data_IF_399220761437
#
_entry.id   IF_399220761437
#
_cell.length_a   1.000
_cell.length_b   1.000
_cell.length_c   1.000
_cell.angle_alpha   90.00
_cell.angle_beta   90.00
_cell.angle_gamma   90.00
#
_symmetry.space_group_name_H-M   'P 1'
#
loop_
_entity.id
_entity.type
_entity.pdbx_description
1 polymer ?
#
# COMPACT_ATOMS: atom_id res chain seq x y z
N UNK A 1 75.70 26.60 46.65
CA UNK A 1 76.77 27.82 47.84
C UNK A 1 76.13 28.70 47.59
N UNK A 2 75.40 29.30 48.66
CA UNK A 2 74.04 30.56 48.40
C UNK A 2 75.19 31.76 48.78
N UNK A 3 74.95 32.62 48.45
CA UNK A 3 73.34 33.17 49.32
C UNK A 3 73.03 34.58 48.19
N UNK A 4 71.54 35.25 48.45
CA UNK A 4 70.86 36.23 49.00
C UNK A 4 71.01 37.86 48.68
N UNK A 5 70.21 38.49 49.00
CA UNK A 5 70.11 39.42 49.67
C UNK A 5 69.75 41.01 48.90
N UNK A 6 69.23 41.71 49.37
CA UNK A 6 69.14 42.91 48.91
C UNK A 6 67.96 44.16 48.93
N UNK A 7 67.16 44.31 49.77
CA UNK A 7 65.86 45.30 49.83
C UNK A 7 66.88 46.81 49.66
N UNK A 8 65.81 47.64 48.60
CA UNK A 8 65.95 49.06 49.40
C UNK A 8 65.67 50.10 48.49
N UNK A 9 64.92 50.48 48.02
CA UNK A 9 63.96 51.90 48.60
C UNK A 9 64.56 53.25 47.59
N UNK A 10 64.23 53.83 47.39
CA UNK A 10 64.44 56.08 47.24
C UNK A 10 64.27 56.11 45.98
N UNK A 11 63.18 56.28 45.56
CA UNK A 11 62.26 57.70 45.74
C UNK A 11 63.28 59.06 45.25
N UNK A 12 62.35 59.79 43.86
CA UNK A 12 62.00 60.86 43.92
C UNK A 12 61.55 61.82 42.55
N UNK A 13 61.12 62.21 42.38
CA UNK A 13 60.76 64.29 41.72
C UNK A 13 60.24 63.28 40.09
N UNK A 14 59.21 63.11 39.43
CA UNK A 14 58.34 64.78 39.30
C UNK A 14 58.77 65.91 38.21
N UNK A 15 58.78 65.86 36.83
CA UNK A 15 58.14 66.75 36.34
C UNK A 15 58.64 66.80 34.78
N UNK A 16 57.39 66.72 34.29
CA UNK A 16 56.80 67.30 33.00
C UNK A 16 55.36 67.39 32.53
N UNK A 17 54.40 68.05 32.61
CA UNK A 17 54.50 69.58 31.30
C UNK A 17 54.27 69.02 30.16
N UNK A 18 52.77 69.05 29.69
CA UNK A 18 52.36 69.77 28.43
C UNK A 18 53.34 69.48 27.49
N UNK A 19 52.52 68.88 26.05
CA UNK A 19 52.77 69.77 24.74
C UNK A 19 51.53 69.40 23.93
N UNK A 20 51.09 70.17 23.06
CA UNK A 20 49.60 70.00 22.39
C UNK A 20 49.90 69.12 20.95
N UNK A 21 48.58 68.95 20.61
CA UNK A 21 48.22 69.42 19.30
C UNK A 21 47.76 68.40 18.27
N UNK A 22 46.70 67.76 17.83
CA UNK A 22 46.01 67.54 16.76
C UNK A 22 45.94 66.47 16.28
N UNK A 23 44.94 65.36 16.33
CA UNK A 23 44.95 64.46 15.72
C UNK A 23 43.60 63.93 15.51
N UNK A 24 42.54 63.87 14.87
CA UNK A 24 41.47 63.37 14.33
C UNK A 24 41.44 61.61 14.60
N UNK A 25 40.22 60.82 15.33
CA UNK A 25 39.90 59.95 14.78
C UNK A 25 38.54 59.46 15.05
N UNK A 26 37.43 59.30 14.63
CA UNK A 26 36.27 59.11 14.56
C UNK A 26 35.96 57.95 14.95
N UNK A 27 34.92 57.74 15.52
CA UNK A 27 34.03 56.32 15.51
C UNK A 27 34.85 54.95 15.65
N UNK A 28 34.84 54.09 16.61
CA UNK A 28 34.75 52.82 17.39
C UNK A 28 33.74 51.95 16.43
N UNK A 29 33.42 51.49 14.91
CA UNK A 29 32.63 50.75 14.64
C UNK A 29 32.58 49.67 15.30
N UNK A 30 31.53 49.70 15.76
CA UNK A 30 30.91 48.09 16.06
C UNK A 30 30.08 47.09 15.19
N UNK A 31 31.50 46.39 15.22
CA UNK A 31 31.09 45.49 13.59
C UNK A 31 30.33 44.46 14.11
N UNK A 32 28.72 44.57 14.59
CA UNK A 32 27.81 43.25 14.90
C UNK A 32 27.91 42.07 13.84
N UNK A 33 28.32 41.66 14.14
CA UNK A 33 28.63 40.14 12.86
C UNK A 33 26.96 39.75 12.83
N UNK A 34 26.44 40.08 11.56
CA UNK A 34 24.98 39.46 11.14
C UNK A 34 25.85 37.72 10.24
N UNK A 35 26.11 37.16 11.17
CA UNK A 35 25.70 35.74 10.82
C UNK A 35 24.21 35.75 10.04
N UNK A 36 24.03 35.69 8.67
CA UNK A 36 22.91 35.46 8.32
C UNK A 36 22.81 33.85 8.82
N UNK A 37 21.63 33.53 9.21
CA UNK A 37 21.27 32.34 9.81
C UNK A 37 21.02 31.83 8.53
N UNK A 38 21.76 30.55 8.15
CA UNK A 38 21.35 29.53 7.05
C UNK A 38 20.34 29.36 7.22
N UNK A 39 19.20 29.00 7.11
CA UNK A 39 17.72 28.74 7.28
C UNK A 39 17.88 27.25 6.64
N UNK A 40 18.23 26.42 7.72
CA UNK A 40 18.64 24.83 6.82
C UNK A 40 17.15 24.42 6.77
N UNK A 41 16.68 24.28 5.55
CA UNK A 41 15.53 24.27 5.00
C UNK A 41 15.33 22.56 5.04
N UNK A 42 14.50 22.99 6.09
CA UNK A 42 13.10 21.45 6.53
C UNK A 42 13.00 20.81 5.11
N UNK A 43 13.42 19.03 4.88
CA UNK A 43 13.04 18.58 4.24
C UNK A 43 11.72 18.96 4.04
N UNK A 44 10.72 19.08 2.81
CA UNK A 44 9.94 19.06 2.55
C UNK A 44 9.15 17.85 3.40
N UNK A 45 8.36 17.68 4.41
CA UNK A 45 7.89 16.67 5.01
C UNK A 45 6.43 16.50 4.16
N UNK A 46 6.38 15.03 3.16
CA UNK A 46 5.09 15.14 2.86
C UNK A 46 4.17 14.22 4.11
N UNK A 47 2.68 14.68 3.47
CA UNK A 47 1.52 13.97 3.93
C UNK A 47 2.01 12.59 3.79
N UNK A 48 1.73 12.07 5.10
CA UNK A 48 1.65 10.77 5.65
C UNK A 48 0.47 9.57 4.79
N UNK A 49 -0.43 10.66 4.37
CA UNK A 49 -1.67 10.20 3.56
C UNK A 49 -1.83 10.25 2.01
N UNK A 50 -0.29 9.86 1.80
CA UNK A 50 -0.04 9.36 -0.06
C UNK A 50 1.16 8.69 -0.26
N UNK A 51 1.45 8.98 -1.22
CA UNK A 51 2.96 8.30 -1.83
C UNK A 51 3.62 9.65 -2.32
N UNK A 52 4.97 9.30 -2.12
CA UNK A 52 5.76 10.68 -2.97
C UNK A 52 6.43 10.13 -4.00
N UNK A 53 6.61 9.93 -5.13
CA UNK A 53 7.47 9.72 -6.04
C UNK A 53 8.57 10.81 -6.66
N UNK A 54 9.53 10.64 -7.46
CA UNK A 54 10.32 10.90 -8.08
C UNK A 54 10.00 10.97 -9.50
N UNK A 55 9.78 12.11 -10.08
CA UNK A 55 9.42 12.46 -11.57
C UNK A 55 10.93 11.96 -12.27
N UNK A 56 10.65 11.13 -13.62
CA UNK A 56 11.70 10.42 -14.37
C UNK A 56 11.48 10.99 -15.60
N UNK A 57 13.05 11.09 -16.38
CA UNK A 57 13.07 12.27 -17.92
C UNK A 57 11.98 11.58 -18.54
N UNK A 58 11.62 12.45 -18.99
CA UNK A 58 10.12 12.03 -20.05
C UNK A 58 8.84 11.62 -19.82
N UNK A 59 9.10 11.38 -18.38
CA UNK A 59 7.46 11.60 -17.90
C UNK A 59 6.81 12.78 -17.85
N UNK A 60 5.26 12.81 -18.45
CA UNK A 60 4.67 13.88 -17.96
C UNK A 60 3.73 13.68 -17.25
N UNK A 61 3.06 14.67 -16.86
CA UNK A 61 2.25 15.03 -15.95
C UNK A 61 1.02 13.83 -16.07
N UNK A 62 0.31 14.04 -17.33
CA UNK A 62 -0.74 12.73 -18.01
C UNK A 62 0.13 11.44 -18.12
N UNK A 63 1.17 11.02 -18.23
CA UNK A 63 1.89 9.65 -18.20
C UNK A 63 1.85 9.58 -16.28
N UNK A 64 2.37 10.20 -15.56
CA UNK A 64 2.29 9.84 -14.10
C UNK A 64 0.85 9.99 -14.00
N UNK A 65 -0.40 10.82 -13.74
CA UNK A 65 -1.38 10.78 -13.73
C UNK A 65 -2.30 9.46 -14.11
N UNK A 66 -1.82 8.87 -15.25
CA UNK A 66 -2.51 7.83 -15.60
C UNK A 66 -1.32 6.41 -15.14
N UNK A 67 -0.26 6.57 -14.88
CA UNK A 67 0.30 5.58 -13.50
C UNK A 67 -0.07 5.37 -12.45
N UNK A 68 -0.47 6.41 -11.71
CA UNK A 68 -0.81 6.75 -10.04
C UNK A 68 -2.40 6.35 -9.49
N UNK A 69 -2.79 7.40 -10.91
CA UNK A 69 -4.24 8.03 -10.88
C UNK A 69 -5.41 7.31 -11.44
N UNK A 70 -4.79 6.22 -12.22
CA UNK A 70 -5.08 5.19 -13.30
C UNK A 70 -6.08 6.23 -14.20
N UNK A 71 -6.29 7.43 -14.39
CA UNK A 71 -6.59 8.22 -14.98
C UNK A 71 -5.79 9.90 -15.47
N UNK A 72 -5.30 9.50 -16.79
CA UNK A 72 -4.35 11.06 -17.17
C UNK A 72 -5.03 12.27 -17.13
N UNK A 73 -6.51 12.29 -17.25
CA UNK A 73 -7.06 13.64 -16.93
C UNK A 73 -7.40 14.41 -15.49
N UNK A 74 -6.64 13.51 -14.33
CA UNK A 74 -6.51 13.94 -13.08
C UNK A 74 -5.39 14.78 -12.74
N UNK A 75 -4.20 14.86 -14.06
CA UNK A 75 -3.30 15.96 -13.33
C UNK A 75 -3.20 17.24 -13.23
N UNK A 76 -4.26 17.84 -13.12
CA UNK A 76 -5.04 19.27 -12.78
C UNK A 76 -5.03 18.72 -10.75
N UNK A 77 -5.63 18.33 -10.75
CA UNK A 77 -6.14 17.65 -9.55
C UNK A 77 -4.12 17.18 -9.08
N UNK A 78 -3.47 16.36 -9.72
CA UNK A 78 -2.29 16.37 -8.63
C UNK A 78 -1.40 17.48 -8.80
N UNK A 79 -1.65 18.03 -9.98
CA UNK A 79 -0.74 20.13 -9.59
C UNK A 79 -1.30 20.89 -8.33
N UNK A 80 -2.48 20.87 -8.04
CA UNK A 80 -3.31 21.28 -7.07
C UNK A 80 -2.98 20.71 -5.53
N UNK A 81 -2.55 19.51 -5.62
CA UNK A 81 -2.11 19.00 -4.12
C UNK A 81 -0.75 18.75 -4.03
N UNK A 82 -0.06 19.20 -4.91
CA UNK A 82 1.11 19.55 -4.99
C UNK A 82 1.77 21.26 -4.80
N UNK A 83 0.61 21.79 -5.09
CA UNK A 83 0.65 23.41 -4.97
C UNK A 83 1.71 24.01 -6.44
N UNK A 84 1.19 23.07 -7.37
CA UNK A 84 2.52 23.71 -8.62
C UNK A 84 1.61 24.50 -9.15
N UNK A 85 1.22 26.13 -9.70
CA UNK A 85 0.79 26.66 -10.65
C UNK A 85 0.98 26.44 -12.27
N UNK A 86 1.76 25.73 -12.58
CA UNK A 86 2.36 26.19 -13.77
C UNK A 86 2.89 24.38 -14.05
N UNK A 87 2.38 23.85 -15.23
CA UNK A 87 2.27 22.56 -15.49
C UNK A 87 3.62 22.45 -16.58
N UNK A 88 4.37 23.20 -16.59
CA UNK A 88 5.65 23.45 -17.35
C UNK A 88 6.40 22.71 -16.22
N UNK A 89 6.49 23.33 -15.28
CA UNK A 89 7.66 23.28 -14.27
C UNK A 89 7.70 21.53 -13.71
N UNK A 90 7.29 20.21 -14.33
CA UNK A 90 7.65 19.47 -13.88
C UNK A 90 8.77 18.81 -14.56
N UNK A 91 9.76 18.79 -13.69
CA UNK A 91 11.22 18.34 -14.05
C UNK A 91 11.80 16.94 -13.26
N UNK A 92 12.77 16.36 -14.76
CA UNK A 92 13.39 15.25 -13.99
C UNK A 92 13.77 15.49 -12.10
N UNK A 93 13.84 14.61 -11.54
CA UNK A 93 14.35 14.44 -10.33
C UNK A 93 13.34 15.38 -9.20
N UNK A 94 12.24 15.92 -9.43
CA UNK A 94 11.21 16.74 -8.75
C UNK A 94 10.62 15.60 -8.02
N UNK A 95 10.02 15.48 -6.63
CA UNK A 95 9.41 15.21 -5.72
C UNK A 95 7.76 15.69 -6.09
N UNK A 96 7.20 14.28 -6.21
CA UNK A 96 5.15 14.87 -6.04
C UNK A 96 4.92 14.03 -5.27
N UNK A 97 3.90 14.57 -4.04
CA UNK A 97 2.81 13.69 -3.50
C UNK A 97 1.51 13.38 -4.05
N UNK A 98 1.56 12.17 -4.27
CA UNK A 98 0.15 11.73 -4.46
C UNK A 98 -0.77 11.47 -3.38
N UNK A 99 -1.79 12.53 -3.19
CA UNK A 99 -2.83 11.77 -2.16
C UNK A 99 -3.70 10.19 -2.49
N UNK A 100 -3.58 9.85 -1.67
CA UNK A 100 -4.13 7.96 -1.49
C UNK A 100 -5.85 8.61 -2.02
N UNK A 101 -6.20 9.84 -1.76
CA UNK A 101 -7.36 9.95 -2.51
C UNK A 101 -7.50 10.57 -3.81
N UNK A 102 -6.39 10.61 -4.54
CA UNK A 102 -6.45 10.94 -5.89
C UNK A 102 -5.96 9.70 -6.53
N UNK A 103 -5.20 8.73 -6.00
CA UNK A 103 -4.42 7.58 -6.04
C UNK A 103 -5.51 6.30 -6.23
N UNK A 104 -4.62 5.33 -7.13
CA UNK A 104 -5.11 4.22 -7.16
C UNK A 104 -5.95 3.62 -6.11
N UNK A 105 -7.24 3.17 -6.48
CA UNK A 105 -7.74 2.78 -4.88
C UNK A 105 -7.42 1.18 -4.68
N UNK A 106 -7.16 0.20 -3.75
CA UNK A 106 -6.89 -1.20 -3.20
C UNK A 106 -8.00 -1.83 -4.05
N UNK A 107 -7.33 -2.63 -4.72
CA UNK A 107 -8.43 -4.15 -4.66
C UNK A 107 -9.12 -4.75 -3.50
N UNK A 108 -8.12 -4.33 -2.19
CA UNK A 108 -8.28 -5.39 -1.12
C UNK A 108 -7.61 -4.36 -0.14
N UNK A 109 -8.17 -4.52 0.90
CA UNK A 109 -7.17 -4.07 2.44
C UNK A 109 -7.87 -5.50 3.44
N UNK A 110 -6.16 -5.43 4.07
CA UNK A 110 -6.21 -6.21 5.25
C UNK A 110 -6.97 -5.64 6.64
N UNK A 111 -8.32 -6.47 6.12
CA UNK A 111 -9.16 -6.34 7.80
C UNK A 111 -8.97 -7.08 8.63
N UNK A 112 -8.41 -8.12 8.78
CA UNK A 112 -7.90 -8.50 9.81
C UNK A 112 -6.93 -9.57 9.75
N UNK A 113 -5.92 -9.92 10.62
CA UNK A 113 -5.11 -10.94 10.87
C UNK A 113 -4.44 -11.92 12.22
N UNK A 114 -4.57 -12.59 11.50
CA UNK A 114 -4.51 -13.52 13.32
C UNK A 114 -3.28 -14.73 13.11
N UNK A 115 -2.09 -15.26 13.81
CA UNK A 115 -1.26 -15.57 13.36
C UNK A 115 0.23 -15.20 12.19
N UNK A 116 0.76 -16.17 11.77
CA UNK A 116 1.69 -15.79 10.84
C UNK A 116 1.01 -15.21 9.36
N UNK A 117 0.66 -14.51 9.07
CA UNK A 117 0.38 -13.69 7.72
C UNK A 117 1.39 -13.03 7.01
N UNK A 118 1.28 -13.00 5.67
CA UNK A 118 2.33 -12.39 4.95
C UNK A 118 2.03 -11.81 3.78
N UNK A 119 2.58 -10.76 3.01
CA UNK A 119 2.16 -10.30 1.89
C UNK A 119 2.76 -10.03 0.74
N UNK A 120 3.19 -10.74 -0.20
CA UNK A 120 4.02 -9.77 -1.27
C UNK A 120 3.55 -8.71 -2.17
N UNK A 121 4.47 -7.36 -1.95
CA UNK A 121 3.92 -6.21 -2.69
C UNK A 121 4.07 -6.18 -3.96
N UNK A 122 4.23 -7.25 -5.22
CA UNK A 122 4.90 -7.28 -6.60
C UNK A 122 4.09 -5.80 -7.47
N UNK A 123 2.64 -5.20 -6.74
CA UNK A 123 2.35 -3.63 -7.31
C UNK A 123 3.43 -2.78 -7.12
N UNK A 124 4.86 -2.97 -5.78
CA UNK A 124 5.66 -2.08 -5.51
C UNK A 124 7.28 -2.53 -6.20
N UNK A 125 7.05 -3.58 -6.74
CA UNK A 125 8.48 -4.50 -7.54
C UNK A 125 9.31 -5.04 -6.07
N UNK A 126 7.99 -5.22 -5.11
CA UNK A 126 9.25 -6.32 -3.83
C UNK A 126 9.16 -7.54 -4.14
N UNK A 127 10.43 -8.04 -3.56
CA UNK A 127 9.94 -9.83 -4.52
C UNK A 127 10.31 -10.72 -2.84
N UNK A 128 10.39 -10.02 -1.46
CA UNK A 128 10.38 -10.61 -0.39
C UNK A 128 8.75 -10.67 0.10
N UNK A 129 8.25 -11.66 0.64
CA UNK A 129 7.86 -11.62 1.83
C UNK A 129 7.52 -11.10 2.82
N UNK A 130 6.62 -10.02 3.60
CA UNK A 130 6.18 -9.18 4.65
C UNK A 130 5.32 -9.33 5.54
N UNK A 131 5.46 -9.47 6.96
CA UNK A 131 3.66 -9.06 7.53
C UNK A 131 3.07 -7.88 7.28
N UNK A 132 2.19 -8.17 7.15
CA UNK A 132 1.06 -7.14 6.78
C UNK A 132 0.75 -5.90 7.94
N UNK A 133 0.53 -4.93 7.90
CA UNK A 133 -0.09 -4.28 9.01
C UNK A 133 -1.85 -3.98 8.42
N UNK A 134 -2.78 -3.67 9.26
CA UNK A 134 -3.71 -3.34 9.09
C UNK A 134 -3.99 -2.40 8.54
N UNK A 135 -5.24 -2.80 7.32
CA UNK A 135 -5.39 -1.12 6.54
C UNK A 135 -4.66 -1.24 5.55
N UNK A 136 -3.50 -2.21 5.22
CA UNK A 136 -2.97 -2.62 4.14
C UNK A 136 -3.45 -2.52 2.63
N UNK A 137 -3.54 -1.62 1.94
CA UNK A 137 -4.23 -1.98 0.22
C UNK A 137 -3.25 -3.06 -0.11
N UNK A 138 -3.95 -4.27 -0.74
CA UNK A 138 -3.12 -4.25 -1.67
C UNK A 138 -3.64 -4.53 -3.51
N UNK A 139 -3.06 -4.14 -4.20
CA UNK A 139 -2.89 -3.78 -5.93
C UNK A 139 -3.02 -5.11 -6.65
N UNK A 140 -2.87 -4.94 -7.79
CA UNK A 140 -3.21 -5.60 -8.89
C UNK A 140 -1.29 -6.45 -8.82
N UNK A 141 -1.85 -7.83 -8.50
CA UNK A 141 -0.66 -8.95 -8.66
C UNK A 141 0.05 -9.15 -7.21
N UNK A 142 -0.60 -8.27 -6.28
CA UNK A 142 -0.20 -9.02 -4.88
C UNK A 142 -0.30 -9.82 -4.53
N UNK A 143 0.50 -10.57 -3.62
CA UNK A 143 -0.09 -11.65 -3.31
C UNK A 143 -0.60 -11.73 -1.66
N UNK A 144 -1.49 -12.57 -1.09
CA UNK A 144 -1.09 -12.49 0.25
C UNK A 144 -1.15 -14.30 0.50
N UNK A 145 -1.21 -14.53 2.23
CA UNK A 145 -1.12 -16.16 2.67
C UNK A 145 -0.83 -16.38 4.33
N UNK A 146 -1.62 -17.02 4.32
CA UNK A 146 -1.57 -17.38 5.41
C UNK A 146 -0.37 -18.76 5.56
N UNK A 147 -0.21 -18.70 6.89
CA UNK A 147 0.69 -20.23 7.24
C UNK A 147 0.24 -21.12 8.24
N UNK A 148 0.72 -21.71 8.96
CA UNK A 148 -0.40 -22.69 10.12
C UNK A 148 -0.97 -21.92 10.82
N UNK A 149 -2.13 -22.69 11.31
CA UNK A 149 -2.79 -21.99 12.55
C UNK A 149 -3.13 -19.91 12.16
N UNK A 150 -3.05 -19.50 10.96
CA UNK A 150 -3.43 -18.14 10.52
C UNK A 150 -4.24 -18.16 9.84
N UNK A 151 -4.93 -16.36 9.73
CA UNK A 151 -6.14 -16.54 9.25
C UNK A 151 -5.79 -14.73 8.75
N UNK A 152 -6.68 -15.01 7.69
CA UNK A 152 -6.31 -13.09 7.13
C UNK A 152 -7.92 -13.02 6.09
N UNK A 153 -8.29 -11.65 6.70
CA UNK A 153 -9.38 -11.19 6.41
C UNK A 153 -9.25 -10.33 5.41
N UNK A 154 -9.39 -9.81 4.26
CA UNK A 154 -9.68 -9.03 3.23
C UNK A 154 -11.09 -8.27 2.83
N UNK A 155 -10.98 -7.04 3.51
CA UNK A 155 -12.17 -6.13 3.07
C UNK A 155 -11.92 -5.80 1.02
N UNK A 156 -12.68 -6.35 0.31
CA UNK A 156 -12.45 -5.82 -1.20
C UNK A 156 -13.25 -4.20 -0.69
N UNK A 157 -12.87 -3.20 -1.93
CA UNK A 157 -13.11 -2.16 -2.32
C UNK A 157 -14.82 -2.22 -2.72
N UNK A 158 -15.51 -3.23 -2.87
CA UNK A 158 -16.73 -2.79 -3.12
C UNK A 158 -17.34 -3.87 -2.39
N UNK A 159 -16.99 -3.65 -0.83
CA UNK A 159 -17.83 -4.29 0.59
C UNK A 159 -17.71 -6.06 0.78
N UNK A 160 -17.54 -6.44 -0.40
CA UNK A 160 -16.89 -8.21 -0.13
C UNK A 160 -16.12 -8.57 0.34
N UNK A 161 -16.76 -9.36 1.38
CA UNK A 161 -15.24 -10.27 2.19
C UNK A 161 -14.67 -11.35 1.98
N UNK A 162 -12.89 -11.49 1.52
CA UNK A 162 -12.40 -12.64 1.64
C UNK A 162 -11.59 -12.89 2.61
N UNK A 163 -12.69 -14.54 3.33
CA UNK A 163 -11.77 -15.22 4.66
C UNK A 163 -10.78 -16.45 4.13
N UNK A 164 -9.54 -15.95 4.44
CA UNK A 164 -8.36 -17.52 4.36
C UNK A 164 -8.17 -18.39 5.22
N UNK A 165 -8.21 -19.13 5.42
CA UNK A 165 -7.86 -19.94 5.85
C UNK A 165 -6.55 -20.76 6.28
N UNK A 166 -6.24 -21.28 7.19
CA UNK A 166 -4.70 -21.73 7.44
C UNK A 166 -3.85 -22.28 5.96
N UNK A 167 -3.03 -21.74 5.61
CA UNK A 167 -1.95 -22.83 4.90
C UNK A 167 -2.63 -22.10 3.19
N UNK A 168 -3.23 -20.97 3.02
CA UNK A 168 -3.73 -20.44 2.21
C UNK A 168 -2.93 -19.41 0.93
N UNK A 169 -3.19 -19.11 0.05
CA UNK A 169 -2.22 -18.38 -0.82
C UNK A 169 -3.44 -17.57 -1.94
N UNK A 170 -3.69 -16.43 -2.10
CA UNK A 170 -4.69 -15.63 -2.97
C UNK A 170 -4.10 -14.54 -3.82
N UNK A 171 -4.09 -14.94 -4.74
CA UNK A 171 -3.44 -13.46 -5.69
C UNK A 171 -4.29 -12.89 -6.59
N UNK A 172 -3.99 -11.42 -6.26
CA UNK A 172 -5.02 -10.05 -7.02
C UNK A 172 -5.08 -9.43 -8.15
N UNK A 173 -5.54 -11.06 -8.92
CA UNK A 173 -5.60 -11.10 -10.69
C UNK A 173 -6.52 -9.91 -11.44
N UNK A 174 -6.75 -8.77 -11.28
CA UNK A 174 -6.61 -7.70 -12.53
C UNK A 174 -8.17 -7.64 -12.21
N UNK A 175 -8.65 -6.37 -12.12
CA UNK A 175 -9.92 -5.84 -12.85
C UNK A 175 -9.60 -4.75 -13.41
N UNK A 176 -9.61 -5.11 -15.00
CA UNK A 176 -9.14 -4.38 -16.19
C UNK A 176 -10.28 -3.23 -16.92
N UNK A 177 -10.50 -2.01 -16.38
CA UNK A 177 -11.72 -1.14 -16.92
C UNK A 177 -12.62 -1.94 -15.84
N UNK A 178 -13.63 -0.60 -15.98
CA UNK A 178 -14.64 -0.43 -15.23
C UNK A 178 -15.70 -1.92 -16.11
N UNK A 179 -15.50 -2.25 -17.06
CA UNK A 179 -16.39 -3.29 -17.47
C UNK A 179 -15.94 -4.71 -17.13
N UNK A 180 -14.88 -4.95 -16.54
CA UNK A 180 -14.48 -6.28 -16.36
C UNK A 180 -14.65 -6.57 -15.14
N UNK A 181 -14.79 -8.17 -14.69
CA UNK A 181 -15.06 -8.79 -13.14
C UNK A 181 -13.82 -8.80 -12.10
N UNK A 182 -14.44 -8.06 -11.25
CA UNK A 182 -13.71 -8.47 -9.90
C UNK A 182 -12.52 -10.02 -10.04
N UNK A 183 -11.52 -10.23 -10.18
CA UNK A 183 -10.99 -11.72 -10.27
C UNK A 183 -9.86 -11.80 -9.50
N UNK A 184 -9.64 -12.74 -8.92
CA UNK A 184 -8.67 -13.49 -7.73
C UNK A 184 -8.38 -14.75 -8.31
N UNK A 185 -7.23 -15.46 -7.77
CA UNK A 185 -6.46 -16.53 -8.05
C UNK A 185 -6.21 -16.91 -6.66
N UNK A 186 -6.80 -18.01 -6.35
CA UNK A 186 -7.05 -19.12 -4.88
C UNK A 186 -5.77 -20.07 -5.23
N UNK A 187 -4.63 -19.87 -5.22
CA UNK A 187 -3.14 -20.82 -5.70
C UNK A 187 -3.47 -21.95 -4.46
N UNK A 188 -3.57 -22.14 -3.60
CA UNK A 188 -3.64 -23.34 -2.71
C UNK A 188 -4.56 -22.72 -1.15
N UNK A 189 -5.00 -23.94 -1.00
CA UNK A 189 -5.63 -23.70 0.32
C UNK A 189 -7.49 -23.42 0.64
N UNK A 190 -7.99 -22.80 1.79
CA UNK A 190 -9.25 -22.59 1.17
C UNK A 190 -9.74 -20.81 2.25
N UNK A 191 -10.81 -20.60 0.69
CA UNK A 191 -10.62 -19.31 1.15
C UNK A 191 -12.20 -19.16 0.93
N UNK A 192 -13.03 -18.57 2.16
CA UNK A 192 -14.18 -18.11 2.05
C UNK A 192 -14.79 -17.08 1.41
N UNK A 193 -15.34 -16.61 0.31
CA UNK A 193 -16.03 -15.38 0.01
C UNK A 193 -17.50 -15.11 0.21
N UNK A 194 -17.80 -13.74 0.78
CA UNK A 194 -19.09 -13.03 1.08
C UNK A 194 -19.00 -12.24 -0.11
N UNK A 195 -19.25 -12.36 -0.76
CA UNK A 195 -20.04 -11.22 -2.11
C UNK A 195 -20.93 -10.44 -2.07
N UNK A 196 -21.13 -8.88 -2.37
CA UNK A 196 -21.96 -8.14 -1.55
C UNK A 196 -22.79 -8.43 -2.53
N UNK A 197 -24.32 -8.29 -2.37
CA UNK A 197 -25.47 -8.63 -3.35
C UNK A 197 -25.66 -7.11 -3.66
N UNK A 198 -24.61 -6.28 -3.51
CA UNK A 198 -25.42 -4.48 -3.74
C UNK A 198 -25.63 -4.44 -4.79
N UNK A 199 -26.70 -3.81 -4.95
CA UNK A 199 -27.51 -2.85 -6.54
C UNK A 199 -27.19 -2.00 -7.21
N UNK A 200 -25.79 -1.83 -7.37
CA UNK A 200 -25.31 -0.65 -8.11
C UNK A 200 -25.69 -0.09 -9.24
N UNK A 201 -25.62 0.83 -9.80
CA UNK A 201 -26.58 1.10 -10.84
C UNK A 201 -25.56 2.22 -11.74
N UNK A 202 -24.78 1.45 -12.91
CA UNK A 202 -24.62 0.36 -13.90
C UNK A 202 -24.44 -1.28 -12.67
N UNK A 203 -25.07 -2.02 -12.75
CA UNK A 203 -25.16 -3.36 -12.56
C UNK A 203 -23.86 -4.03 -11.77
N UNK A 204 -23.49 -4.17 -10.48
CA UNK A 204 -22.23 -4.02 -10.16
C UNK A 204 -21.44 -5.57 -11.17
N UNK A 205 -20.39 -5.73 -11.28
CA UNK A 205 -19.18 -6.69 -12.06
C UNK A 205 -19.82 -7.84 -11.67
N UNK A 206 -19.19 -9.00 -12.08
CA UNK A 206 -19.23 -10.84 -11.71
C UNK A 206 -17.96 -10.82 -10.83
N UNK A 207 -17.94 -11.40 -9.72
CA UNK A 207 -17.06 -11.86 -9.24
C UNK A 207 -16.43 -13.22 -9.51
N UNK A 208 -14.98 -12.94 -9.79
CA UNK A 208 -14.62 -14.58 -10.62
C UNK A 208 -13.37 -14.93 -9.59
N UNK A 209 -13.14 -16.33 -9.11
CA UNK A 209 -12.57 -16.71 -8.14
C UNK A 209 -11.64 -17.84 -9.26
N UNK A 210 -10.77 -17.42 -9.33
CA UNK A 210 -9.59 -18.96 -10.23
C UNK A 210 -9.06 -19.89 -9.35
N UNK A 211 -8.67 -20.91 -10.07
CA UNK A 211 -7.79 -22.22 -9.32
C UNK A 211 -7.26 -22.60 -10.31
N UNK A 212 -6.78 -23.16 -9.96
CA UNK A 212 -5.75 -24.31 -11.03
C UNK A 212 -6.73 -25.23 -11.91
N UNK A 213 -7.34 -25.43 -11.17
CA UNK A 213 -8.45 -26.55 -11.75
C UNK A 213 -9.79 -26.15 -12.61
N UNK A 214 -10.35 -25.13 -12.21
CA UNK A 214 -11.36 -24.26 -12.39
C UNK A 214 -11.92 -22.70 -12.04
N UNK A 215 -12.92 -22.12 -12.54
CA UNK A 215 -13.25 -20.79 -12.41
C UNK A 215 -14.83 -21.23 -11.82
N UNK A 216 -14.89 -20.30 -10.81
CA UNK A 216 -15.71 -19.55 -10.39
C UNK A 216 -16.53 -18.36 -10.13
N UNK A 217 -17.70 -18.28 -11.03
CA UNK A 217 -18.79 -16.97 -11.46
C UNK A 217 -19.38 -17.30 -10.22
N UNK A 218 -19.90 -15.37 -9.97
CA UNK A 218 -20.68 -15.39 -8.88
C UNK A 218 -21.13 -13.77 -8.57
N UNK A 219 -22.15 -13.85 -8.55
CA UNK A 219 -22.92 -12.64 -7.77
C UNK A 219 -23.56 -12.65 -6.54
N UNK A 220 -23.17 -11.92 -5.58
CA UNK A 220 -23.74 -11.45 -4.35
C UNK A 220 -24.32 -12.84 -3.92
N UNK A 221 -23.22 -13.79 -3.70
CA UNK A 221 -22.84 -14.91 -2.81
C UNK A 221 -22.37 -15.63 -2.13
N UNK A 222 -22.32 -16.20 -1.29
CA UNK A 222 -21.93 -17.05 0.35
C UNK A 222 -20.80 -18.42 -0.44
N UNK A 223 -19.99 -18.22 -0.68
CA UNK A 223 -19.17 -19.61 -0.81
C UNK A 223 -18.20 -19.98 -0.60
N UNK A 224 -17.30 -21.25 -0.37
CA UNK A 224 -15.95 -21.91 -0.24
C UNK A 224 -15.35 -22.40 -1.31
N UNK A 225 -14.15 -22.34 -1.66
CA UNK A 225 -13.25 -22.80 -2.55
C UNK A 225 -12.25 -23.08 -1.50
N UNK A 226 -11.83 -24.53 -2.03
CA UNK A 226 -10.47 -25.27 -1.71
C UNK A 226 -9.84 -25.68 -2.61
N UNK A 227 -8.72 -25.35 -2.42
CA UNK A 227 -7.22 -25.92 -3.43
C UNK A 227 -6.57 -27.08 -2.54
N UNK A 228 -6.36 -28.24 -2.71
CA UNK A 228 -5.70 -29.44 -2.47
C UNK A 228 -4.58 -29.46 -2.67
N UNK A 229 -3.61 -29.90 -2.25
CA UNK A 229 -2.09 -29.95 -2.65
C UNK A 229 -1.30 -30.93 -3.87
N UNK A 230 -2.85 -31.78 -4.69
CA UNK A 230 -3.08 -32.10 -6.37
C UNK A 230 -3.43 -31.02 -7.38
N UNK A 231 -3.22 -29.65 -7.07
CA UNK A 231 -4.43 -28.54 -7.22
C UNK A 231 -5.68 -28.66 -7.41
N UNK A 232 -6.11 -30.28 -7.19
CA UNK A 232 -8.26 -29.79 -7.20
C UNK A 232 -8.51 -29.23 -6.48
N UNK A 233 -10.15 -28.91 -7.07
CA UNK A 233 -10.75 -27.56 -6.63
C UNK A 233 -12.06 -28.19 -6.05
N UNK A 234 -12.02 -27.95 -4.75
CA UNK A 234 -13.50 -28.24 -3.97
C UNK A 234 -14.55 -26.86 -4.72
N UNK A 235 -15.76 -26.58 -4.14
CA UNK A 235 -16.21 -25.30 -4.91
C UNK A 235 -17.98 -25.86 -3.99
N UNK A 236 -18.29 -24.85 -2.84
CA UNK A 236 -18.88 -25.22 -2.13
C UNK A 236 -20.34 -23.90 -2.05
N UNK A 237 -21.36 -23.73 -2.50
CA UNK A 237 -22.24 -22.74 -2.44
C UNK A 237 -23.23 -22.55 -1.21
N UNK A 238 -23.04 -21.53 -0.56
CA UNK A 238 -23.40 -21.44 0.56
C UNK A 238 -24.81 -20.63 0.94
N UNK A 239 -25.04 -19.68 0.17
CA UNK A 239 -25.78 -18.94 0.17
C UNK A 239 -25.76 -18.01 -1.69
N UNK A 240 -26.72 -18.19 -2.18
CA UNK A 240 -26.97 -17.37 -3.15
C UNK A 240 -26.63 -18.82 -4.91
N UNK A 241 -25.58 -18.33 -5.31
CA UNK A 241 -25.42 -19.19 -6.92
C UNK A 241 -24.13 -19.10 -7.55
N UNK A 242 -23.27 -20.43 -7.22
CA UNK A 242 -21.84 -20.43 -7.94
C UNK A 242 -22.33 -21.30 -9.75
N UNK A 243 -21.77 -20.39 -10.17
CA UNK A 243 -21.59 -21.28 -11.70
C UNK A 243 -19.89 -21.28 -11.50
N UNK A 244 -19.53 -22.87 -11.69
CA UNK A 244 -18.39 -23.37 -11.49
C UNK A 244 -18.08 -24.32 -12.90
N UNK A 245 -16.91 -23.30 -13.71
CA UNK A 245 -16.61 -24.02 -14.93
C UNK A 245 -15.30 -25.17 -15.09
N UNK A 246 -14.51 -25.59 -15.79
CA UNK A 246 -13.52 -26.38 -16.13
C UNK A 246 -13.86 -27.22 -17.17
N UNK A 247 -12.66 -27.52 -18.05
CA UNK A 247 -12.81 -28.48 -19.40
C UNK A 247 -13.81 -28.22 -20.38
N UNK A 248 -14.29 -26.87 -20.27
CA UNK A 248 -15.46 -26.15 -20.93
C UNK A 248 -16.99 -26.86 -20.69
N UNK A 249 -16.77 -27.40 -19.53
CA UNK A 249 -18.29 -27.82 -18.57
C UNK A 249 -18.34 -26.87 -17.54
N UNK A 250 -19.87 -26.77 -17.63
CA UNK A 250 -19.84 -25.66 -16.71
C UNK A 250 -21.21 -26.56 -15.42
N UNK A 251 -21.15 -26.24 -14.56
CA UNK A 251 -22.13 -26.29 -13.82
C UNK A 251 -22.72 -25.67 -12.47
N UNK A 252 -23.90 -25.50 -12.29
CA UNK A 252 -24.43 -24.41 -11.30
C UNK A 252 -24.84 -25.05 -10.29
N UNK A 253 -24.43 -24.32 -9.05
CA UNK A 253 -24.53 -24.75 -7.73
C UNK A 253 -25.02 -23.92 -7.39
N UNK A 254 -26.52 -24.83 -6.62
CA UNK A 254 -27.39 -23.87 -5.48
C UNK A 254 -26.99 -23.72 -4.14
N UNK A 255 -27.56 -22.86 -3.35
CA UNK A 255 -27.46 -23.43 -1.89
C UNK A 255 -26.91 -24.73 -1.33
N UNK A 256 -26.67 -25.25 -0.48
CA UNK A 256 -26.23 -26.32 -0.26
C UNK A 256 -25.86 -27.27 -0.88
N UNK A 257 -25.28 -26.59 -2.21
CA UNK A 257 -24.64 -27.77 -3.21
C UNK A 257 -23.16 -27.44 -3.15
N UNK A 258 -22.38 -28.53 -3.26
CA UNK A 258 -20.89 -28.93 -4.05
C UNK A 258 -20.39 -29.22 -5.08
N UNK A 259 -19.38 -29.23 -5.63
CA UNK A 259 -18.99 -29.64 -6.75
C UNK A 259 -17.46 -30.15 -6.62
N UNK A 260 -16.34 -30.72 -6.96
CA UNK A 260 -15.83 -31.12 -6.95
C UNK A 260 -14.84 -31.27 -8.87
N UNK A 261 -13.91 -30.89 -8.70
CA UNK A 261 -13.09 -30.73 -9.76
C UNK A 261 -11.38 -31.19 -9.73
N UNK A 262 -11.48 -32.17 -10.20
CA UNK A 262 -9.74 -33.00 -10.30
C UNK A 262 -8.73 -31.95 -11.82
N UNK A 263 -7.59 -31.40 -11.57
CA UNK A 263 -6.67 -30.99 -12.52
C UNK A 263 -6.89 -31.08 -13.74
N UNK A 264 -7.47 -30.66 -14.90
CA UNK A 264 -7.39 -31.11 -16.41
C UNK A 264 -8.66 -32.21 -16.27
N UNK A 265 -9.56 -31.88 -15.59
CA UNK A 265 -11.26 -32.60 -16.00
C UNK A 265 -12.14 -31.86 -15.29
N UNK A 266 -13.13 -32.18 -16.14
CA UNK A 266 -14.51 -31.35 -15.39
C UNK A 266 -15.28 -31.18 -14.33
N UNK A 267 -15.85 -30.48 -14.12
CA UNK A 267 -16.56 -30.69 -12.92
C UNK A 267 -17.27 -31.72 -12.43
N UNK A 268 -17.56 -32.71 -10.97
CA UNK A 268 -18.12 -33.17 -11.07
C UNK A 268 -19.95 -32.62 -10.95
N UNK A 269 -20.93 -33.71 -11.14
CA UNK A 269 -22.52 -33.32 -11.09
C UNK A 269 -22.40 -33.14 -9.44
N UNK A 270 -22.84 -31.67 -9.14
CA UNK A 270 -23.61 -30.90 -7.99
C UNK A 270 -23.95 -32.34 -6.68
N UNK A 271 -23.34 -32.12 -5.57
CA UNK A 271 -23.84 -32.74 -4.97
C UNK A 271 -23.82 -32.09 -3.22
N UNK A 272 -24.87 -32.79 -2.48
CA UNK A 272 -25.18 -32.06 -1.32
C UNK A 272 -23.58 -31.82 -0.75
N UNK A 273 -23.93 -30.16 0.17
CA UNK A 273 -22.82 -30.28 1.24
C UNK A 273 -23.24 -31.00 2.73
N UNK A 274 -22.49 -31.83 3.14
CA UNK A 274 -22.68 -32.41 4.27
C UNK A 274 -22.98 -31.29 4.99
N UNK A 275 -24.08 -31.85 6.28
CA UNK A 275 -24.63 -30.72 7.41
C UNK A 275 -23.34 -31.16 8.47
N UNK A 276 -22.66 -29.83 9.19
CA UNK A 276 -21.63 -30.21 10.83
C UNK A 276 -22.30 -30.80 10.97
N UNK A 277 -21.32 -31.66 11.69
CA UNK A 277 -21.57 -32.73 12.78
C UNK A 277 -22.20 -32.28 14.02
N UNK A 278 -23.34 -32.66 14.48
CA UNK A 278 -24.05 -31.93 15.79
C UNK A 278 -23.56 -32.70 16.78
N UNK A 279 -22.33 -31.52 17.14
CA UNK A 279 -21.82 -31.83 18.74
C UNK A 279 -22.38 -31.84 19.78
N UNK A 280 -22.94 -32.75 20.31
CA UNK A 280 -24.15 -33.63 21.48
C UNK A 280 -23.33 -32.59 22.44
N UNK A 281 -23.90 -32.30 23.87
CA UNK A 281 -23.39 -31.36 24.50
C UNK A 281 -22.93 -32.54 25.96
#
# INVERSE_FOLDING_TARGET
>A
MSPEGGIHTGFSRRFNMYLPSFGLFLSLLLLLNFFPLLSESNPTEFPKDGIVITVEKGQTLSTISKTYLDDPRKWKELLKSNKIDNPNLILPGMKLWVPASLGKKPIAEIARTQGETEVLLASQKKTSWENPSLGLGLYLRDEARTKLESYLELILNNGSLLELAPNSHVVMEKVKTDSEPDSFLLRKGRLRAIISKEQSTPPKKMFILKTPAATAEVKGTEFITEVDEKENTSVGCLEGKVEVSAQKVTVELNAGYATFVEKGKPPTTPFLIPKAPEIKP
#
